data_IF_456359134207
#
_entry.id   IF_456359134207
#
_cell.length_a   1.000
_cell.length_b   1.000
_cell.length_c   1.000
_cell.angle_alpha   90.00
_cell.angle_beta   90.00
_cell.angle_gamma   90.00
#
_symmetry.space_group_name_H-M   'P 1'
#
loop_
_entity.id
_entity.type
_entity.pdbx_description
1 polymer ?
#
# COMPACT_ATOMS: atom_id res chain seq x y z
N UNK A 1 11.11 1.23 5.18
CA UNK A 1 12.33 1.07 3.87
C UNK A 1 11.81 -0.51 3.49
N UNK A 2 11.32 -0.83 2.72
CA UNK A 2 11.19 -2.02 1.90
C UNK A 2 12.46 -2.58 1.18
N UNK A 3 13.29 -3.37 1.24
CA UNK A 3 14.25 -4.23 0.39
C UNK A 3 13.62 -5.57 0.08
N UNK A 4 13.91 -6.02 -0.97
CA UNK A 4 14.15 -7.04 -1.64
C UNK A 4 15.27 -7.76 -1.95
N UNK A 5 15.40 -9.41 -1.09
CA UNK A 5 16.84 -9.94 -1.23
C UNK A 5 16.56 -10.92 -1.71
N UNK A 6 17.41 -12.29 -2.45
CA UNK A 6 17.79 -13.65 -2.38
C UNK A 6 17.48 -13.86 -1.07
N UNK A 7 17.31 -15.08 -0.85
CA UNK A 7 17.36 -16.04 0.55
C UNK A 7 18.54 -16.34 0.48
N UNK A 8 18.95 -17.05 -0.75
CA UNK A 8 20.59 -17.76 -1.21
C UNK A 8 21.86 -17.28 -0.43
N UNK A 9 21.52 -15.56 -1.24
CA UNK A 9 22.43 -14.63 -0.54
C UNK A 9 21.76 -13.32 -0.39
N UNK A 10 21.36 -13.57 0.76
CA UNK A 10 21.02 -12.14 1.83
C UNK A 10 22.31 -11.03 1.81
N UNK A 11 23.43 -10.92 1.20
CA UNK A 11 24.38 -9.86 1.27
C UNK A 11 23.68 -8.52 0.16
N UNK A 12 23.15 -9.43 -1.02
CA UNK A 12 22.57 -8.69 -2.12
C UNK A 12 21.34 -8.20 -2.25
N UNK A 13 20.78 -7.71 -1.28
CA UNK A 13 19.30 -6.99 -0.57
C UNK A 13 19.85 -5.37 -1.69
N UNK A 14 18.41 -5.09 -1.88
CA UNK A 14 18.47 -3.85 -2.97
C UNK A 14 16.93 -3.31 -2.53
N UNK A 15 17.27 -1.54 -1.86
CA UNK A 15 16.64 -1.30 -1.38
C UNK A 15 15.05 -0.55 -2.78
N UNK A 16 13.78 -1.40 -2.72
CA UNK A 16 13.02 -0.62 -3.91
C UNK A 16 11.97 0.25 -3.10
N UNK A 17 11.71 0.49 -1.82
CA UNK A 17 11.03 1.69 -1.54
C UNK A 17 11.29 2.18 -0.46
N UNK A 18 11.50 3.45 -0.43
CA UNK A 18 11.95 4.35 1.06
C UNK A 18 10.63 4.69 2.06
N UNK A 19 10.71 4.50 2.96
CA UNK A 19 9.56 4.66 4.11
C UNK A 19 8.59 3.88 3.92
N UNK A 20 8.59 2.67 3.29
CA UNK A 20 7.25 1.89 2.80
C UNK A 20 7.46 0.76 4.39
N UNK A 21 6.13 0.92 4.42
CA UNK A 21 5.47 -0.07 5.64
C UNK A 21 5.28 -1.96 5.39
N UNK A 22 4.67 -2.18 5.38
CA UNK A 22 3.99 -3.79 5.48
C UNK A 22 3.62 -3.81 3.41
N UNK A 23 4.50 -4.63 2.61
CA UNK A 23 3.73 -5.26 1.86
C UNK A 23 3.04 -6.18 1.35
N UNK A 24 3.09 -6.47 0.06
CA UNK A 24 2.18 -7.58 -0.68
C UNK A 24 2.47 -7.53 -2.19
N UNK A 25 2.88 -8.73 -2.74
CA UNK A 25 2.86 -8.68 -4.30
C UNK A 25 1.98 -9.08 -4.74
N UNK A 26 1.78 -8.57 -5.89
CA UNK A 26 0.78 -8.37 -6.78
C UNK A 26 0.75 -9.19 -7.91
N UNK A 27 2.32 -10.02 -8.69
CA UNK A 27 2.98 -10.11 -9.02
C UNK A 27 4.89 -10.16 -8.85
N UNK A 28 5.43 -10.48 -10.17
CA UNK A 28 7.22 -11.25 -9.24
C UNK A 28 7.55 -9.58 -9.35
N UNK A 29 7.13 -8.40 -10.39
CA UNK A 29 7.49 -7.36 -10.22
C UNK A 29 6.49 -6.12 -9.62
N UNK A 30 5.21 -6.44 -9.32
CA UNK A 30 4.55 -5.99 -8.42
C UNK A 30 4.16 -5.54 -7.28
N UNK A 31 4.97 -4.50 -6.67
CA UNK A 31 4.17 -4.63 -4.80
C UNK A 31 3.30 -3.71 -4.77
N UNK A 32 2.69 -3.62 -3.70
CA UNK A 32 1.18 -3.00 -2.78
C UNK A 32 2.12 -3.01 -1.48
N UNK A 33 2.27 -1.20 -1.07
CA UNK A 33 2.54 -1.50 0.35
C UNK A 33 2.33 -0.01 0.44
N UNK A 34 1.73 0.18 2.48
CA UNK A 34 1.10 1.02 2.76
C UNK A 34 2.25 1.85 3.21
N UNK A 35 2.00 3.61 3.56
CA UNK A 35 3.47 4.25 3.84
C UNK A 35 2.02 5.36 4.59
N UNK A 36 3.08 6.12 5.39
CA UNK A 36 2.51 7.65 5.85
C UNK A 36 3.16 8.50 4.34
N UNK A 37 1.66 9.06 4.44
CA UNK A 37 1.60 10.16 3.45
C UNK A 37 0.72 11.32 4.05
N UNK A 38 1.41 12.56 4.50
CA UNK A 38 0.78 13.71 5.47
C UNK A 38 0.42 13.02 6.45
N UNK A 39 -0.65 12.90 6.95
CA UNK A 39 -1.42 12.74 8.49
C UNK A 39 -1.90 11.82 8.58
N UNK A 40 -1.94 10.93 7.03
CA UNK A 40 -2.84 9.77 7.05
C UNK A 40 -1.55 8.47 6.55
N UNK A 41 -2.22 7.17 6.99
CA UNK A 41 -1.31 6.05 5.83
C UNK A 41 -2.37 5.79 4.45
N UNK A 42 -1.49 5.69 3.38
CA UNK A 42 -2.23 5.35 2.49
C UNK A 42 -1.60 4.25 1.70
N UNK A 43 -2.52 3.47 0.53
CA UNK A 43 -1.77 2.55 -0.56
C UNK A 43 -1.16 2.81 -1.77
N UNK A 44 -0.14 2.75 -1.64
CA UNK A 44 0.69 2.34 -3.03
C UNK A 44 0.99 1.44 -3.41
N UNK A 45 0.99 1.20 -4.79
CA UNK A 45 1.72 0.69 -6.04
C UNK A 45 3.37 0.68 -6.61
N UNK A 46 3.76 0.01 -6.88
CA UNK A 46 5.63 -0.18 -7.43
C UNK A 46 5.63 -1.24 -8.46
N UNK A 47 6.25 -0.57 -9.02
CA UNK A 47 7.01 -1.82 -10.27
C UNK A 47 8.71 -1.89 -9.97
N UNK A 48 8.96 -3.03 -9.58
CA UNK A 48 9.94 -3.41 -9.27
C UNK A 48 10.47 -4.37 -10.14
N UNK A 49 11.65 -3.78 -11.05
CA UNK A 49 11.73 -4.14 -12.62
C UNK A 49 12.93 -5.03 -12.20
N UNK A 50 13.28 -6.26 -12.75
CA UNK A 50 14.41 -7.04 -12.92
C UNK A 50 15.73 -6.49 -12.81
N UNK A 51 15.70 -5.43 -11.89
CA UNK A 51 17.74 -4.89 -12.08
C UNK A 51 17.40 -4.04 -10.59
N UNK A 52 16.59 -4.06 -9.58
CA UNK A 52 16.24 -4.04 -8.45
C UNK A 52 16.06 -1.96 -8.47
N UNK A 53 15.92 -1.77 -9.40
CA UNK A 53 15.58 -0.32 -9.72
C UNK A 53 13.45 -0.64 -9.56
N UNK A 54 13.23 0.38 -8.44
CA UNK A 54 11.86 0.60 -8.39
C UNK A 54 11.33 2.08 -9.22
N UNK A 55 9.93 1.90 -9.85
CA UNK A 55 9.45 3.10 -9.90
C UNK A 55 9.62 3.87 -9.27
N UNK A 56 8.39 5.36 -9.72
CA UNK A 56 8.09 5.83 -8.74
C UNK A 56 6.54 4.74 -7.97
N UNK A 57 6.34 5.24 -6.96
CA UNK A 57 5.42 4.83 -6.50
C UNK A 57 3.76 5.35 -6.54
N UNK A 58 3.18 5.06 -7.14
CA UNK A 58 1.79 5.44 -8.00
C UNK A 58 0.34 5.04 -6.34
N UNK A 59 -0.12 6.32 -5.86
CA UNK A 59 -1.34 5.96 -4.95
C UNK A 59 -2.27 5.49 -5.73
N UNK A 60 -3.22 4.29 -4.29
CA UNK A 60 -3.95 3.68 -5.01
C UNK A 60 -5.28 3.81 -4.57
N UNK A 61 -5.07 4.44 -2.90
CA UNK A 61 -6.00 4.71 -2.52
C UNK A 61 -6.59 6.48 -2.40
N UNK A 62 -7.71 6.90 -2.49
CA UNK A 62 -7.84 8.34 -1.84
C UNK A 62 -7.46 9.20 -0.93
N UNK A 63 -7.08 10.65 -1.43
CA UNK A 63 -6.73 11.62 -0.34
C UNK A 63 -7.93 11.74 0.91
N UNK A 64 -7.37 12.01 1.99
CA UNK A 64 -8.20 12.27 3.34
C UNK A 64 -8.39 10.95 4.13
N UNK A 65 -8.18 9.81 3.63
CA UNK A 65 -8.33 8.27 4.24
C UNK A 65 -7.22 7.85 5.02
N UNK A 66 -7.54 6.94 6.09
CA UNK A 66 -6.40 6.14 6.11
C UNK A 66 -6.78 5.10 5.45
N UNK A 67 -5.26 4.47 5.49
CA UNK A 67 -5.72 2.82 4.65
C UNK A 67 -4.33 2.47 4.77
N UNK A 68 -4.30 0.80 5.16
CA UNK A 68 -3.66 0.40 5.65
C UNK A 68 -3.67 -1.38 5.13
N UNK A 69 -2.53 -2.39 5.33
CA UNK A 69 -2.91 -4.01 4.91
C UNK A 69 -3.59 -3.95 3.96
N UNK A 70 -2.34 -3.60 2.60
CA UNK A 70 -2.63 -3.98 1.12
C UNK A 70 -2.83 -5.46 1.13
N UNK A 71 -3.74 -6.53 0.38
CA UNK A 71 -3.52 -8.00 0.14
C UNK A 71 -3.77 -7.76 -1.27
N UNK A 72 -2.88 -7.94 -2.07
CA UNK A 72 -3.09 -8.14 -3.74
C UNK A 72 -4.17 -9.14 -4.58
N UNK A 73 -4.80 -8.72 -5.30
CA UNK A 73 -5.53 -9.91 -5.70
C UNK A 73 -4.79 -10.33 -6.85
N UNK A 74 -3.87 -9.19 -7.71
CA UNK A 74 -3.43 -9.51 -8.87
C UNK A 74 -2.51 -8.06 -9.01
N UNK A 75 -1.93 -7.69 -10.32
CA UNK A 75 -1.09 -6.92 -10.71
C UNK A 75 -1.25 -5.35 -10.32
N UNK A 76 -2.61 -5.10 -10.65
CA UNK A 76 -3.84 -4.04 -10.39
C UNK A 76 -4.99 -3.68 -9.54
N UNK A 77 -5.14 -4.76 -8.88
CA UNK A 77 -6.14 -4.92 -7.89
C UNK A 77 -5.95 -5.54 -6.69
N UNK A 78 -6.14 -4.36 -5.63
CA UNK A 78 -5.82 -4.89 -4.19
C UNK A 78 -6.99 -4.84 -2.66
N UNK A 79 -6.90 -5.63 -2.26
CA UNK A 79 -7.96 -5.22 -1.31
C UNK A 79 -7.14 -4.96 -0.20
N UNK A 80 -7.97 -3.09 0.38
CA UNK A 80 -7.39 -2.59 1.39
C UNK A 80 -7.83 -2.29 2.57
N UNK A 81 -8.01 -2.07 3.91
CA UNK A 81 -8.88 -1.80 4.89
C UNK A 81 -8.54 -0.62 5.02
N UNK A 82 -9.65 0.45 5.12
CA UNK A 82 -9.37 1.46 4.85
C UNK A 82 -10.69 2.08 6.16
N UNK A 83 -10.10 3.43 6.38
CA UNK A 83 -11.10 3.99 7.49
C UNK A 83 -11.12 5.65 6.90
N UNK A 84 -12.29 6.08 6.81
CA UNK A 84 -12.88 7.17 5.99
C UNK A 84 -12.66 7.94 6.54
N UNK A 85 -13.01 8.39 7.83
CA UNK A 85 -12.86 9.19 9.05
C UNK A 85 -12.22 9.17 10.61
N UNK A 86 -11.15 9.68 10.58
CA UNK A 86 -10.84 9.42 11.99
C UNK A 86 -11.69 9.70 12.93
N UNK A 87 -11.86 9.04 14.06
CA UNK A 87 -12.56 9.29 15.01
C UNK A 87 -12.07 10.31 16.46
N UNK A 88 -12.42 10.79 16.64
CA UNK A 88 -11.77 11.90 17.91
C UNK A 88 -12.34 11.07 19.58
N UNK A 89 -11.72 11.34 20.39
CA UNK A 89 -12.28 11.15 22.04
C UNK A 89 -13.27 11.86 22.56
N UNK A 90 -14.72 10.59 22.43
CA UNK A 90 -15.67 11.32 22.67
C UNK A 90 -17.05 10.96 21.41
N UNK A 91 -16.45 10.68 20.40
CA UNK A 91 -17.39 10.66 19.36
C UNK A 91 -18.09 9.67 19.49
N UNK A 92 -19.32 9.71 19.28
CA UNK A 92 -20.68 8.75 18.89
C UNK A 92 -19.69 8.30 17.51
N UNK A 93 -19.58 7.11 17.70
CA UNK A 93 -19.23 6.62 15.87
C UNK A 93 -20.16 6.65 14.91
N UNK A 94 -19.80 7.07 13.88
CA UNK A 94 -20.42 7.15 12.34
C UNK A 94 -20.29 6.26 11.53
N UNK A 95 -20.35 5.36 10.61
CA UNK A 95 -20.20 4.13 9.48
C UNK A 95 -18.86 4.36 9.04
N UNK A 96 -18.45 5.66 8.68
CA UNK A 96 -17.18 6.07 8.13
C UNK A 96 -16.26 5.87 9.02
N UNK A 97 -16.10 6.09 10.22
CA UNK A 97 -15.18 6.40 11.30
C UNK A 97 -15.05 4.23 12.07
N UNK A 98 -15.66 3.23 11.14
CA UNK A 98 -15.47 2.13 11.35
C UNK A 98 -14.45 1.79 9.97
N UNK A 99 -13.47 0.39 10.32
CA UNK A 99 -12.63 -0.33 9.92
C UNK A 99 -13.84 -0.68 8.23
N UNK A 100 -13.36 -0.97 7.20
CA UNK A 100 -14.18 -1.23 5.94
C UNK A 100 -12.71 -2.33 5.47
N UNK A 101 -12.73 -3.22 4.52
CA UNK A 101 -11.94 -3.70 3.49
C UNK A 101 -12.82 -3.09 2.15
N UNK A 102 -12.04 -2.45 1.30
CA UNK A 102 -12.30 -1.59 -0.09
C UNK A 102 -11.21 -1.98 -1.25
N UNK A 103 -12.16 -2.78 -2.28
CA UNK A 103 -11.62 -3.17 -3.35
C UNK A 103 -11.35 -2.00 -3.94
N UNK A 104 -9.96 -1.39 -4.44
CA UNK A 104 -9.11 -0.82 -5.38
C UNK A 104 -8.69 -1.79 -7.06
N UNK A 105 -9.06 -1.10 -7.80
CA UNK A 105 -8.82 -1.68 -9.41
C UNK A 105 -8.15 -0.25 -10.05
N UNK A 106 -6.96 -0.42 -10.34
CA UNK A 106 -6.35 0.99 -11.19
C UNK A 106 -6.94 1.06 -12.27
N UNK A 107 -7.39 0.25 -13.28
CA UNK A 107 -7.34 0.18 -14.45
C UNK A 107 -9.05 0.47 -14.60
N UNK A 108 -9.90 0.63 -13.05
CA UNK A 108 -11.06 1.71 -12.97
C UNK A 108 -10.94 2.98 -12.70
N UNK A 109 -11.78 3.85 -13.80
CA UNK A 109 -11.91 5.49 -13.56
C UNK A 109 -12.72 5.37 -12.38
N UNK A 110 -11.83 6.36 -11.28
CA UNK A 110 -12.99 6.58 -10.16
C UNK A 110 -13.83 7.78 -10.26
#
# INVERSE_FOLDING_TARGET
NIFIMDIDDPSSRTKVVENGGWPTWGSEDVLFFHRKAGDNWAVFRVDVSNNGLASDPIRVTPDGMDAITPAAIDTTTVAVATIRQKSEFGDVRVEAQYRHIEIFDLNKEG
#
